data_IF_260334586467
#
_entry.id   IF_260334586467
#
_cell.length_a   1.000
_cell.length_b   1.000
_cell.length_c   1.000
_cell.angle_alpha   90.00
_cell.angle_beta   90.00
_cell.angle_gamma   90.00
#
_symmetry.space_group_name_H-M   'P 1'
#
loop_
_entity.id
_entity.type
_entity.pdbx_description
1 polymer ?
#
# COMPACT_ATOMS: atom_id res chain seq x y z
N UNK A 1 11.40 -10.80 11.45
CA UNK A 1 12.36 -9.81 11.83
C UNK A 1 13.46 -9.47 10.93
N UNK A 2 14.30 -10.58 10.94
CA UNK A 2 15.96 -10.34 10.25
C UNK A 2 15.49 -10.08 9.17
N UNK A 3 14.34 -11.04 8.01
CA UNK A 3 14.17 -10.29 6.73
C UNK A 3 13.98 -8.92 6.72
N UNK A 4 13.17 -8.16 7.50
CA UNK A 4 13.54 -6.53 7.00
C UNK A 4 14.57 -5.93 7.66
N UNK A 5 15.51 -6.66 8.08
CA UNK A 5 17.29 -5.94 8.52
C UNK A 5 17.84 -6.28 7.50
N UNK A 6 17.79 -7.18 6.39
CA UNK A 6 18.01 -7.64 5.74
C UNK A 6 17.54 -7.09 4.52
N UNK A 7 16.63 -6.47 3.87
CA UNK A 7 16.09 -5.42 3.69
C UNK A 7 16.71 -4.04 3.40
N UNK A 8 16.86 -3.81 4.26
CA UNK A 8 17.39 -2.75 5.46
C UNK A 8 18.92 -2.64 4.88
N UNK A 9 19.68 -3.23 5.15
CA UNK A 9 21.02 -3.26 4.70
C UNK A 9 21.64 -3.55 3.03
N UNK A 10 20.48 -4.18 2.36
CA UNK A 10 20.49 -4.36 1.13
C UNK A 10 20.26 -3.15 0.25
N UNK A 11 19.32 -2.57 0.79
CA UNK A 11 18.88 -1.20 0.67
C UNK A 11 19.73 0.43 1.17
N UNK A 12 20.66 -0.10 2.20
CA UNK A 12 21.70 0.80 2.55
C UNK A 12 22.75 0.16 1.37
N UNK A 13 23.21 -0.83 0.73
CA UNK A 13 24.43 -0.83 0.12
C UNK A 13 24.12 -0.69 -1.06
N UNK A 14 23.09 -0.35 -1.38
CA UNK A 14 22.37 -0.30 -2.87
C UNK A 14 22.46 1.60 -3.09
N UNK A 15 22.34 2.20 -2.39
CA UNK A 15 22.31 3.16 -2.01
C UNK A 15 23.43 4.06 -1.95
N UNK A 16 24.58 3.18 -1.30
CA UNK A 16 25.69 3.44 -1.22
C UNK A 16 26.58 3.54 -2.50
N UNK A 17 26.30 2.34 -2.60
CA UNK A 17 27.36 1.48 -4.30
C UNK A 17 27.29 2.68 -5.22
N UNK A 18 25.88 3.04 -5.63
CA UNK A 18 25.19 3.53 -6.74
C UNK A 18 24.92 5.01 -6.98
N UNK A 19 24.79 5.39 -5.46
CA UNK A 19 24.05 6.61 -5.70
C UNK A 19 24.74 7.97 -4.49
N UNK A 20 26.14 6.75 -3.96
CA UNK A 20 26.79 7.78 -2.80
C UNK A 20 25.70 7.88 -1.86
N UNK A 21 25.03 7.37 -0.77
CA UNK A 21 23.97 7.83 -0.28
C UNK A 21 23.65 7.13 1.14
N UNK A 22 23.22 7.46 2.28
CA UNK A 22 22.40 6.32 3.23
C UNK A 22 21.18 6.50 3.14
N UNK A 23 20.79 5.44 3.99
CA UNK A 23 19.34 4.65 4.31
C UNK A 23 18.22 6.69 4.17
N UNK A 24 19.17 7.51 4.60
CA UNK A 24 17.76 8.71 4.85
C UNK A 24 17.74 8.99 3.47
N UNK A 25 18.22 8.64 2.22
CA UNK A 25 17.54 9.30 1.56
C UNK A 25 16.30 8.54 0.39
N UNK A 26 15.90 7.97 1.71
CA UNK A 26 14.54 7.27 1.86
C UNK A 26 13.17 8.70 2.12
N UNK A 27 14.06 9.42 2.66
CA UNK A 27 13.02 10.86 2.90
C UNK A 27 12.46 10.41 4.54
N UNK A 28 13.08 10.19 5.42
CA UNK A 28 12.42 9.91 6.67
C UNK A 28 12.59 11.50 7.85
N UNK A 29 13.56 12.48 6.95
CA UNK A 29 13.49 13.64 7.65
C UNK A 29 12.66 14.98 6.60
N UNK A 30 12.40 15.72 7.31
CA UNK A 30 12.32 16.21 8.85
C UNK A 30 10.95 15.09 9.14
N UNK A 31 10.83 14.59 10.41
CA UNK A 31 10.04 13.68 11.39
C UNK A 31 8.50 13.91 11.25
N UNK A 32 8.88 15.14 11.96
CA UNK A 32 7.10 15.76 11.54
C UNK A 32 6.43 16.01 10.56
N UNK A 33 6.95 16.09 9.88
CA UNK A 33 6.30 16.48 8.14
C UNK A 33 6.26 15.03 7.68
N UNK A 34 7.30 14.30 7.75
CA UNK A 34 7.11 12.47 7.46
C UNK A 34 6.16 11.87 8.13
N UNK A 35 6.00 12.27 9.60
CA UNK A 35 4.82 11.29 10.39
C UNK A 35 3.12 12.27 9.68
N UNK A 36 3.61 13.08 9.42
CA UNK A 36 1.83 13.96 9.14
C UNK A 36 1.46 13.15 7.76
N UNK A 37 2.64 13.36 6.92
CA UNK A 37 2.24 12.32 5.54
C UNK A 37 1.76 10.60 5.70
N UNK A 38 2.45 10.19 6.75
CA UNK A 38 1.93 8.90 7.02
C UNK A 38 0.52 8.66 7.30
N UNK A 39 0.45 9.84 8.51
CA UNK A 39 -0.95 10.03 9.52
C UNK A 39 -2.21 10.41 8.00
N UNK A 40 -2.22 10.81 7.10
CA UNK A 40 -2.94 11.51 6.28
C UNK A 40 -3.10 10.12 5.48
N UNK A 41 -2.02 9.54 4.82
CA UNK A 41 -2.18 8.47 4.19
C UNK A 41 -2.48 7.31 4.85
N UNK A 42 -2.78 7.36 5.86
CA UNK A 42 -3.35 5.91 6.72
C UNK A 42 -5.25 6.34 6.71
N UNK A 43 -5.30 7.55 7.25
CA UNK A 43 -6.93 7.70 7.32
C UNK A 43 -7.54 8.26 6.07
N UNK A 44 -6.67 8.74 4.53
CA UNK A 44 -7.19 8.42 3.52
C UNK A 44 -7.82 7.16 3.18
N UNK A 45 -6.68 6.05 3.05
CA UNK A 45 -7.16 4.90 2.26
C UNK A 45 -7.96 4.36 3.60
N UNK A 46 -7.74 3.91 4.99
CA UNK A 46 -8.85 3.79 5.89
C UNK A 46 -10.07 3.92 5.75
N UNK A 47 -10.38 5.37 5.34
CA UNK A 47 -11.75 5.75 5.03
C UNK A 47 -12.21 5.10 4.02
N UNK A 48 -11.50 5.54 2.35
CA UNK A 48 -11.83 4.40 1.31
C UNK A 48 -12.27 3.46 1.40
N UNK A 49 -11.53 2.41 2.41
CA UNK A 49 -11.83 0.48 2.41
C UNK A 49 -12.96 0.58 3.13
N UNK A 50 -13.01 1.64 4.17
CA UNK A 50 -14.62 1.33 5.07
C UNK A 50 -15.68 1.95 3.84
N UNK A 51 -15.22 2.60 3.11
CA UNK A 51 -16.57 2.77 2.15
C UNK A 51 -16.69 1.39 1.19
N UNK A 52 -15.91 0.92 1.17
CA UNK A 52 -15.86 -0.33 -0.35
C UNK A 52 -16.23 -1.32 0.76
N UNK A 53 -15.85 -1.79 1.88
CA UNK A 53 -16.49 -2.70 2.88
C UNK A 53 -17.93 -2.55 3.14
N UNK A 54 -18.34 -1.63 3.53
CA UNK A 54 -20.22 -0.62 3.44
C UNK A 54 -20.48 -1.24 1.77
N UNK A 55 -20.24 -0.57 1.29
CA UNK A 55 -20.69 -1.30 -0.34
C UNK A 55 -20.77 -2.50 -0.76
N UNK A 56 -20.03 -3.25 -0.06
CA UNK A 56 -19.24 -4.75 -1.04
C UNK A 56 -20.59 -5.76 0.49
N UNK A 57 -20.47 -4.95 2.06
CA UNK A 57 -22.09 -5.54 2.22
C UNK A 57 -23.65 -5.35 2.34
N UNK A 58 -23.59 -4.19 1.49
CA UNK A 58 -24.79 -3.54 0.69
C UNK A 58 -24.96 -4.83 -0.38
N UNK A 59 -24.04 -4.90 -1.28
CA UNK A 59 -24.24 -5.80 -2.66
C UNK A 59 -24.50 -7.11 -2.12
N UNK A 60 -23.64 -7.74 -1.03
CA UNK A 60 -23.70 -9.15 -0.73
C UNK A 60 -25.28 -9.28 0.49
N UNK A 61 -25.66 -8.06 0.79
CA UNK A 61 -27.11 -8.40 1.82
C UNK A 61 -26.24 -8.86 2.98
N UNK A 62 -25.57 -8.49 3.48
CA UNK A 62 -24.43 -9.19 4.50
C UNK A 62 -24.34 -8.11 5.44
N UNK A 63 -24.46 -8.09 7.24
CA UNK A 63 -23.90 -7.85 7.71
C UNK A 63 -22.70 -7.63 8.91
N UNK A 64 -22.10 -6.61 8.99
CA UNK A 64 -20.74 -6.73 9.68
C UNK A 64 -21.40 -6.88 11.50
N UNK A 65 -20.57 -7.66 11.82
CA UNK A 65 -20.85 -8.37 13.13
C UNK A 65 -19.51 -8.06 14.23
N UNK A 66 -19.70 -7.59 15.35
CA UNK A 66 -18.00 -7.73 16.43
C UNK A 66 -17.94 -9.42 16.20
N UNK A 67 -16.38 -9.84 16.49
CA UNK A 67 -16.07 -11.26 16.64
C UNK A 67 -16.27 -10.81 18.36
N UNK A 68 -16.61 -11.77 19.22
CA UNK A 68 -17.20 -11.90 20.96
C UNK A 68 -15.31 -12.21 21.09
N UNK A 69 -14.55 -12.61 20.43
CA UNK A 69 -13.38 -12.94 20.82
C UNK A 69 -12.45 -12.27 20.73
N UNK A 70 -12.43 -11.05 19.98
CA UNK A 70 -11.89 -9.60 19.89
C UNK A 70 -11.37 -9.44 21.09
N UNK A 71 -9.50 -9.00 21.47
CA UNK A 71 -9.08 -8.29 22.05
C UNK A 71 -7.87 -7.37 21.40
N UNK A 72 -8.02 -6.26 22.46
CA UNK A 72 -7.03 -5.30 22.19
C UNK A 72 -5.22 -5.93 22.13
N UNK A 73 -4.80 -7.39 22.53
CA UNK A 73 -4.27 -8.00 22.36
C UNK A 73 -3.93 -8.42 20.82
N UNK A 74 -5.34 -8.85 20.34
CA UNK A 74 -5.18 -9.72 18.97
C UNK A 74 -5.10 -8.53 18.12
N UNK A 75 -5.69 -7.15 18.04
CA UNK A 75 -6.20 -6.31 17.29
C UNK A 75 -4.52 -5.44 17.31
N UNK A 76 -3.71 -5.34 18.18
CA UNK A 76 -2.32 -5.18 17.97
C UNK A 76 -1.59 -5.56 17.86
N UNK A 77 -1.78 -7.60 18.00
CA UNK A 77 -0.78 -8.35 17.09
C UNK A 77 -1.20 -8.53 15.37
N UNK A 78 -2.28 -8.37 15.23
CA UNK A 78 -2.88 -8.16 13.71
C UNK A 78 -1.94 -6.82 13.24
N UNK A 79 -2.04 -5.42 13.71
CA UNK A 79 -1.71 -4.54 13.37
C UNK A 79 0.12 -4.32 13.26
N UNK A 80 0.79 -5.26 14.06
CA UNK A 80 2.02 -5.73 14.01
C UNK A 80 2.67 -6.29 12.98
N UNK A 81 1.38 -7.47 12.42
CA UNK A 81 1.27 -8.00 11.21
C UNK A 81 1.75 -7.22 9.92
N UNK A 82 0.76 -6.10 9.98
CA UNK A 82 0.23 -5.56 8.89
C UNK A 82 1.35 -4.40 8.82
N UNK A 83 1.80 -3.90 9.69
CA UNK A 83 2.74 -2.77 9.61
C UNK A 83 4.21 -3.94 8.93
N UNK A 84 4.51 -4.79 9.61
CA UNK A 84 5.68 -5.73 9.48
C UNK A 84 5.33 -6.03 7.56
N UNK A 85 4.75 -6.87 7.04
CA UNK A 85 4.09 -6.35 5.54
C UNK A 85 4.41 -5.32 4.50
N UNK A 86 3.96 -4.94 5.11
CA UNK A 86 3.36 -3.30 4.41
C UNK A 86 5.27 -2.96 4.25
N UNK A 87 5.37 -2.61 5.58
CA UNK A 87 7.07 -2.28 5.20
C UNK A 87 7.49 -2.98 4.45
N UNK A 88 7.75 -4.02 4.78
CA UNK A 88 8.83 -5.18 3.54
C UNK A 88 8.06 -4.94 1.95
N UNK A 89 7.38 -4.72 1.58
CA UNK A 89 7.05 -4.06 0.60
C UNK A 89 7.23 -3.36 0.23
N UNK A 90 7.53 -1.87 1.00
CA UNK A 90 7.24 -0.77 0.59
C UNK A 90 9.14 -0.58 0.43
N UNK A 91 9.54 -0.90 1.30
CA UNK A 91 11.10 -0.89 1.14
C UNK A 91 11.53 -2.27 0.06
N UNK A 92 11.03 -3.08 -0.47
CA UNK A 92 11.29 -3.45 -2.21
C UNK A 92 11.31 -2.70 -3.15
N UNK A 93 9.84 -2.02 -3.27
CA UNK A 93 9.21 -1.50 -4.55
C UNK A 93 9.53 -0.23 -4.60
N UNK A 94 9.70 0.72 -3.11
CA UNK A 94 9.71 1.61 -2.75
C UNK A 94 10.78 2.86 -2.05
N UNK A 95 11.91 1.96 -1.93
CA UNK A 95 12.89 1.86 -0.69
C UNK A 95 14.01 2.45 -1.91
N UNK A 96 15.35 1.59 -1.82
CA UNK A 96 16.31 1.78 -2.44
C UNK A 96 15.83 1.60 -4.41
N UNK A 97 15.12 0.56 -4.65
CA UNK A 97 14.76 0.36 -6.09
C UNK A 97 14.55 1.91 -6.61
N UNK A 98 13.29 2.38 -6.24
CA UNK A 98 12.47 3.05 -7.22
C UNK A 98 13.41 4.50 -6.59
N UNK A 99 13.78 4.42 -5.52
CA UNK A 99 14.60 5.93 -5.74
C UNK A 99 16.15 5.68 -6.57
N UNK A 100 17.03 5.03 -6.91
CA UNK A 100 17.73 4.86 -7.92
C UNK A 100 17.19 5.11 -9.27
N UNK A 101 15.84 4.00 -9.65
CA UNK A 101 15.49 4.17 -10.66
C UNK A 101 15.21 5.66 -11.02
N UNK A 102 14.33 6.24 -9.87
CA UNK A 102 14.11 7.94 -10.29
C UNK A 102 15.22 8.85 -10.85
N UNK A 103 16.42 8.12 -9.97
CA UNK A 103 17.80 9.37 -10.35
C UNK A 103 18.50 9.28 -11.95
N UNK A 104 18.06 7.49 -12.49
CA UNK A 104 18.35 7.21 -13.01
C UNK A 104 17.87 7.67 -14.87
N UNK A 105 16.57 7.14 -14.64
CA UNK A 105 15.58 7.19 -15.82
C UNK A 105 14.68 8.06 -15.28
N UNK A 106 14.24 8.82 -14.58
CA UNK A 106 13.57 10.10 -14.43
C UNK A 106 12.17 9.04 -13.96
N UNK A 107 11.17 10.24 -13.17
CA UNK A 107 10.51 9.81 -12.33
C UNK A 107 9.23 9.19 -13.22
N UNK A 108 8.63 9.59 -14.41
CA UNK A 108 7.98 8.49 -15.35
C UNK A 108 7.77 7.44 -15.60
N UNK A 109 9.32 6.52 -16.61
CA UNK A 109 9.72 5.81 -16.08
C UNK A 109 9.63 4.85 -15.08
N UNK A 110 10.34 5.39 -14.18
CA UNK A 110 10.53 4.58 -12.72
C UNK A 110 8.93 4.16 -12.12
N UNK A 111 8.15 5.06 -12.03
CA UNK A 111 6.71 4.73 -11.34
C UNK A 111 5.97 3.56 -12.21
N UNK A 112 6.09 3.30 -13.15
CA UNK A 112 5.67 2.54 -14.34
C UNK A 112 6.43 1.28 -13.84
N UNK A 113 7.41 1.46 -13.84
CA UNK A 113 8.34 -0.42 -13.30
C UNK A 113 7.68 -0.48 -12.35
N UNK A 114 7.86 0.10 -11.18
CA UNK A 114 7.49 -0.14 -9.80
C UNK A 114 6.29 -0.82 -9.75
N UNK A 115 5.57 0.09 -10.38
CA UNK A 115 3.87 -0.20 -10.36
C UNK A 115 3.57 -1.63 -11.24
N UNK A 116 4.33 -1.93 -11.83
CA UNK A 116 4.46 -3.37 -13.23
C UNK A 116 5.48 -4.42 -12.45
N UNK A 117 6.24 -3.91 -11.18
CA UNK A 117 6.93 -5.10 -10.65
C UNK A 117 6.09 -5.56 -9.59
N UNK A 118 5.32 -4.52 -8.96
CA UNK A 118 4.38 -4.57 -7.71
C UNK A 118 2.78 -5.44 -8.00
N UNK A 119 2.46 -5.04 -9.33
CA UNK A 119 1.31 -6.06 -9.78
C UNK A 119 1.72 -7.22 -10.16
N UNK A 120 2.93 -7.81 -10.57
CA UNK A 120 4.27 -9.16 -11.32
C UNK A 120 3.56 -9.72 -9.64
N UNK A 121 4.18 -9.06 -8.98
CA UNK A 121 4.62 -9.67 -7.53
C UNK A 121 2.94 -10.42 -6.71
N UNK A 122 2.04 -10.22 -6.78
CA UNK A 122 0.63 -9.99 -6.28
C UNK A 122 0.19 -11.22 -7.02
N UNK A 123 0.65 -11.86 -7.91
CA UNK A 123 0.32 -12.94 -8.55
C UNK A 123 1.31 -14.00 -8.04
N UNK A 124 2.23 -14.28 -7.35
CA UNK A 124 2.93 -15.00 -6.18
C UNK A 124 2.35 -15.03 -5.14
N UNK A 125 2.10 -13.94 -4.67
CA UNK A 125 1.57 -13.78 -2.91
C UNK A 125 0.41 -14.25 -3.12
N UNK A 126 -0.84 -13.42 -3.81
CA UNK A 126 -2.56 -14.30 -4.08
C UNK A 126 -2.38 -15.43 -4.65
N UNK A 127 -1.39 -16.35 -4.94
CA UNK A 127 -1.22 -17.51 -5.83
C UNK A 127 -2.22 -17.59 -6.88
N UNK A 128 -2.25 -16.96 -7.54
CA UNK A 128 -3.19 -16.80 -8.72
C UNK A 128 -2.24 -17.28 -10.15
N UNK A 129 -1.17 -17.51 -10.01
CA UNK A 129 -0.42 -17.82 -11.44
C UNK A 129 -1.08 -19.23 -12.00
N UNK A 130 -1.54 -19.06 -13.37
CA UNK A 130 -2.22 -20.19 -14.13
C UNK A 130 -3.82 -20.00 -14.40
N UNK A 131 -4.56 -19.21 -13.26
CA UNK A 131 -5.37 -18.37 -13.91
C UNK A 131 -5.47 -16.75 -14.47
N UNK A 132 -5.70 -17.11 -15.84
CA UNK A 132 -5.53 -15.94 -16.78
C UNK A 132 -6.10 -14.86 -15.93
N UNK A 133 -7.49 -14.29 -15.88
CA UNK A 133 -8.40 -13.68 -15.83
C UNK A 133 -8.16 -13.41 -14.06
N UNK A 134 -7.76 -13.91 -13.28
CA UNK A 134 -7.38 -13.67 -12.20
C UNK A 134 -5.78 -13.23 -12.22
N UNK A 135 -4.88 -13.44 -13.09
CA UNK A 135 -3.66 -12.79 -12.91
C UNK A 135 -3.95 -11.41 -13.63
N UNK A 136 -4.92 -11.03 -14.67
CA UNK A 136 -5.55 -9.97 -15.12
C UNK A 136 -5.78 -8.67 -14.44
N UNK A 137 -6.83 -9.14 -13.22
CA UNK A 137 -7.76 -8.57 -12.22
C UNK A 137 -6.50 -8.29 -11.19
N UNK A 138 -5.92 -9.03 -10.90
CA UNK A 138 -5.15 -8.58 -9.76
C UNK A 138 -4.39 -7.83 -10.00
N UNK A 139 -2.99 -8.05 -11.33
CA UNK A 139 -2.35 -7.53 -11.90
C UNK A 139 -2.77 -5.47 -12.15
N UNK A 140 -3.66 -5.67 -12.64
CA UNK A 140 -4.74 -3.92 -12.56
C UNK A 140 -4.93 -3.75 -11.50
N UNK A 141 -5.57 -4.04 -10.95
CA UNK A 141 -5.98 -4.27 -9.26
C UNK A 141 -4.66 -3.45 -8.38
N UNK A 142 -3.58 -3.93 -8.34
CA UNK A 142 -2.41 -4.16 -7.37
C UNK A 142 -1.77 -2.89 -8.08
N UNK A 143 -1.56 -3.05 -9.39
CA UNK A 143 -0.71 -2.13 -10.30
C UNK A 143 -0.87 -0.97 -10.16
N UNK A 144 -2.23 -0.60 -10.50
CA UNK A 144 -2.45 0.71 -10.56
C UNK A 144 -2.48 1.44 -8.90
N UNK A 145 -2.88 0.64 -7.85
CA UNK A 145 -2.27 0.79 -6.35
C UNK A 145 -0.64 1.29 -6.15
N UNK A 146 -0.07 0.33 -6.74
CA UNK A 146 1.60 0.48 -6.43
C UNK A 146 1.85 2.09 -7.54
N UNK A 147 1.55 2.03 -8.47
CA UNK A 147 1.38 3.28 -9.29
C UNK A 147 1.02 4.56 -8.46
N UNK A 148 -0.14 4.44 -7.82
CA UNK A 148 -0.70 6.15 -7.10
C UNK A 148 0.46 6.35 -5.59
N UNK A 149 1.33 4.95 -4.97
CA UNK A 149 2.24 4.62 -3.67
C UNK A 149 3.39 5.37 -4.39
N UNK A 150 3.98 4.78 -5.69
CA UNK A 150 5.04 5.21 -6.12
C UNK A 150 5.49 6.51 -6.49
N UNK A 151 4.06 7.15 -7.07
CA UNK A 151 3.98 8.75 -7.52
C UNK A 151 3.87 9.00 -6.24
N UNK A 152 3.12 9.11 -5.18
CA UNK A 152 3.46 9.76 -3.77
C UNK A 152 4.64 9.72 -3.18
N UNK A 153 5.42 8.45 -3.47
CA UNK A 153 7.06 8.78 -3.45
C UNK A 153 7.64 9.89 -3.86
N UNK A 154 7.98 9.55 -5.21
CA UNK A 154 8.07 10.67 -6.08
C UNK A 154 7.96 11.78 -6.00
N UNK A 155 6.68 12.35 -5.41
CA UNK A 155 6.25 13.50 -5.15
C UNK A 155 6.72 14.24 -3.82
N UNK A 156 6.64 13.47 -3.03
CA UNK A 156 7.08 13.56 -1.53
C UNK A 156 8.29 13.27 -1.31
N UNK A 157 9.47 12.60 -2.20
CA UNK A 157 10.51 11.83 -1.73
C UNK A 157 10.94 11.88 -0.44
N UNK A 158 9.74 10.64 -0.05
CA UNK A 158 9.82 10.36 0.97
C UNK A 158 8.91 8.78 1.25
N UNK A 159 9.19 7.80 2.02
CA UNK A 159 8.54 6.16 1.60
C UNK A 159 7.33 6.61 2.73
N UNK A 160 6.94 7.95 3.64
CA UNK A 160 6.14 7.73 4.59
C UNK A 160 4.75 7.91 4.31
N UNK A 161 4.61 9.24 3.08
CA UNK A 161 3.08 9.03 2.41
C UNK A 161 3.04 7.86 1.99
N UNK A 162 3.15 7.11 0.91
CA UNK A 162 3.37 5.36 0.56
C UNK A 162 3.15 4.44 1.26
N UNK A 163 3.85 4.80 2.33
CA UNK A 163 3.70 3.76 3.57
C UNK A 163 2.30 3.64 4.74
N UNK A 164 1.96 5.05 4.91
CA UNK A 164 0.65 5.20 5.14
C UNK A 164 -0.53 4.71 4.76
N UNK A 165 -0.40 5.37 2.98
CA UNK A 165 -1.66 5.02 2.16
C UNK A 165 -2.02 3.40 1.89
N UNK A 166 -1.05 2.53 1.91
CA UNK A 166 -0.86 1.23 1.80
C UNK A 166 -1.21 0.30 3.45
N UNK A 167 -0.58 0.92 4.28
CA UNK A 167 -0.70 0.71 5.78
C UNK A 167 -2.44 0.84 6.48
N UNK A 168 -2.67 2.04 5.77
CA UNK A 168 -4.26 2.50 5.96
C UNK A 168 -5.24 0.91 5.30
N UNK A 169 -5.11 1.18 4.16
CA UNK A 169 -5.18 -0.35 3.57
C UNK A 169 -5.78 -1.33 3.98
N UNK A 170 -4.50 -1.78 4.33
CA UNK A 170 -4.29 -3.11 4.84
C UNK A 170 -4.22 -3.46 6.07
N UNK A 171 -4.64 -2.60 7.05
CA UNK A 171 -5.23 -2.54 8.61
C UNK A 171 -6.72 -2.97 8.49
N UNK A 172 -7.04 -1.66 8.04
CA UNK A 172 -8.88 -1.29 8.09
C UNK A 172 -9.60 -2.77 7.36
N UNK A 173 -8.42 -2.95 5.83
CA UNK A 173 -9.46 -4.69 5.09
C UNK A 173 -8.36 -5.64 5.98
N UNK A 174 -7.63 -5.94 6.50
CA UNK A 174 -7.31 -7.40 7.03
C UNK A 174 -7.76 -7.47 8.51
N UNK A 175 -7.75 -6.28 9.28
CA UNK A 175 -7.50 -6.43 10.75
C UNK A 175 -8.94 -5.90 11.07
N UNK A 176 -9.63 -4.21 10.56
CA UNK A 176 -10.92 -4.32 11.03
C UNK A 176 -12.34 -4.66 10.31
N UNK A 177 -12.30 -5.73 9.09
CA UNK A 177 -13.07 -6.47 8.28
C UNK A 177 -12.24 -7.76 7.94
N UNK A 178 -11.17 -8.19 8.58
CA UNK A 178 -11.06 -9.75 8.76
C UNK A 178 -10.89 -10.54 7.01
N UNK A 179 -10.30 -9.34 6.25
CA UNK A 179 -10.79 -10.22 4.66
C UNK A 179 -8.97 -9.88 4.53
N UNK A 180 -8.14 -10.05 5.59
CA UNK A 180 -6.94 -10.79 5.47
C UNK A 180 -6.44 -11.81 5.89
N UNK A 181 -5.12 -12.50 5.35
CA UNK A 181 -4.76 -13.91 5.83
C UNK A 181 -4.84 -14.07 7.11
N UNK A 182 -5.33 -13.31 8.46
CA UNK A 182 -5.22 -13.57 9.71
C UNK A 182 -6.35 -14.12 10.39
N UNK A 183 -7.33 -14.72 9.33
CA UNK A 183 -8.34 -14.87 9.85
C UNK A 183 -9.95 -13.98 10.45
N UNK A 184 -10.38 -14.16 11.01
CA UNK A 184 -11.51 -13.41 11.62
C UNK A 184 -11.03 -12.66 12.64
N UNK A 185 -10.98 -11.21 12.72
CA UNK A 185 -10.55 -10.28 13.63
C UNK A 185 -11.50 -9.35 14.25
N UNK A 186 -12.01 -8.07 13.88
CA UNK A 186 -12.59 -7.29 14.58
C UNK A 186 -14.29 -7.19 13.81
N UNK A 187 -14.35 -7.23 12.71
CA UNK A 187 -15.51 -7.36 12.11
C UNK A 187 -15.50 -8.95 10.96
N UNK A 188 -16.68 -9.32 11.32
CA UNK A 188 -16.97 -10.77 10.87
C UNK A 188 -18.75 -10.50 10.23
N UNK A 189 -18.17 -10.48 8.02
CA UNK A 189 -19.82 -10.64 7.27
C UNK A 189 -20.45 -11.65 8.07
N UNK A 190 -21.57 -11.71 8.36
CA UNK A 190 -22.40 -12.80 8.45
C UNK A 190 -23.43 -12.49 7.66
N UNK A 191 -23.65 -13.46 7.04
CA UNK A 191 -24.87 -13.71 5.77
C UNK A 191 -24.53 -12.93 4.71
N UNK A 192 -26.01 -12.83 3.63
CA UNK A 192 -25.60 -12.28 2.71
C UNK A 192 -25.36 -13.37 1.29
N UNK A 193 -25.27 -13.26 0.22
CA UNK A 193 -25.33 -13.57 -0.99
C UNK A 193 -23.74 -13.82 -1.53
N UNK A 194 -23.27 -14.54 -2.69
CA UNK A 194 -21.86 -14.57 -3.05
C UNK A 194 -22.25 -13.69 -3.77
N UNK A 195 -21.28 -12.88 -4.23
CA UNK A 195 -21.45 -12.17 -5.49
C UNK A 195 -21.17 -12.57 -6.68
N UNK A 196 -21.93 -12.52 -7.89
CA UNK A 196 -22.22 -13.09 -9.09
C UNK A 196 -22.37 -11.72 -10.03
N UNK A 197 -21.66 -11.85 -11.35
CA UNK A 197 -21.89 -10.85 -12.36
C UNK A 197 -21.59 -10.06 -12.24
N UNK A 198 -22.43 -9.02 -12.37
CA UNK A 198 -22.34 -7.25 -12.17
C UNK A 198 -22.14 -6.88 -11.15
N UNK A 199 -22.77 -7.37 -9.65
CA UNK A 199 -22.00 -7.24 -8.47
C UNK A 199 -20.66 -7.39 -8.01
N UNK A 200 -19.88 -8.59 -8.39
CA UNK A 200 -18.83 -8.96 -8.00
C UNK A 200 -17.97 -7.87 -8.99
N UNK A 201 -18.15 -7.49 -9.96
CA UNK A 201 -17.63 -7.12 -11.28
C UNK A 201 -17.64 -5.34 -10.55
N UNK A 202 -18.75 -5.03 -10.08
CA UNK A 202 -18.85 -3.74 -9.17
C UNK A 202 -18.29 -3.22 -7.99
N UNK A 203 -18.10 -4.72 -6.87
CA UNK A 203 -17.09 -4.62 -5.81
C UNK A 203 -15.59 -4.63 -6.43
N UNK A 204 -15.29 -5.22 -7.36
CA UNK A 204 -13.80 -5.27 -7.51
C UNK A 204 -13.12 -3.80 -8.69
N UNK A 205 -14.24 -3.09 -9.32
CA UNK A 205 -13.64 -1.80 -9.96
C UNK A 205 -13.89 -1.21 -9.04
N UNK A 206 -14.64 -1.24 -7.55
CA UNK A 206 -14.61 -0.22 -6.66
C UNK A 206 -13.41 0.20 -5.42
N UNK A 207 -13.02 -1.34 -5.27
CA UNK A 207 -11.83 -1.14 -4.22
C UNK A 207 -10.26 -1.47 -5.58
N UNK A 208 -10.35 -1.92 -6.18
CA UNK A 208 -9.02 -2.05 -7.32
C UNK A 208 -8.94 -1.14 -8.19
N UNK A 209 -9.82 0.16 -9.02
CA UNK A 209 -9.88 0.38 -9.78
C UNK A 209 -10.34 2.16 -9.17
N UNK A 210 -11.58 2.22 -8.61
CA UNK A 210 -11.43 3.57 -8.20
C UNK A 210 -11.07 4.13 -6.91
N UNK A 211 -11.12 3.43 -6.08
CA UNK A 211 -10.08 3.65 -5.08
C UNK A 211 -8.39 4.45 -5.43
N UNK A 212 -7.11 3.15 -6.63
CA UNK A 212 -6.49 4.17 -6.80
C UNK A 212 -6.80 5.30 -7.43
N UNK A 213 -7.54 5.27 -8.80
CA UNK A 213 -7.85 6.83 -9.20
C UNK A 213 -8.10 7.40 -7.88
N UNK A 214 -8.90 7.95 -7.15
CA UNK A 214 -9.08 8.57 -5.65
C UNK A 214 -7.67 9.28 -5.57
N UNK A 215 -6.50 7.92 -5.22
CA UNK A 215 -5.27 8.48 -4.69
C UNK A 215 -4.72 8.91 -5.79
N UNK A 216 -4.88 8.86 -6.86
CA UNK A 216 -3.84 9.30 -7.91
C UNK A 216 -4.51 11.01 -8.04
N UNK A 217 -5.97 11.03 -8.07
CA UNK A 217 -5.99 12.39 -8.35
C UNK A 217 -5.81 13.12 -7.10
N UNK A 218 -5.63 12.63 -5.63
CA UNK A 218 -5.14 13.47 -4.19
C UNK A 218 -3.68 13.36 -4.03
N UNK A 219 -2.70 12.38 -4.96
CA UNK A 219 -1.70 13.18 -5.45
C UNK A 219 -1.32 13.98 -6.24
N UNK A 220 -2.21 14.04 -6.93
CA UNK A 220 -1.82 15.07 -8.00
C UNK A 220 -2.07 16.39 -7.61
N UNK A 221 -3.33 16.71 -6.72
CA UNK A 221 -3.79 17.98 -6.63
C UNK A 221 -3.72 18.53 -5.38
N UNK A 222 -3.38 17.65 -3.93
CA UNK A 222 -3.41 17.92 -3.02
C UNK A 222 -2.03 17.76 -2.48
N UNK A 223 -1.22 16.67 -2.60
CA UNK A 223 0.44 16.36 -2.36
C UNK A 223 1.00 17.38 -3.34
N UNK A 224 2.41 18.37 -2.70
CA UNK A 224 3.16 19.30 -3.23
C UNK A 224 4.56 18.38 -3.50
N UNK A 225 4.55 18.70 -4.65
CA UNK A 225 6.47 18.04 -5.08
C UNK A 225 7.64 18.61 -4.48
N UNK A 226 8.38 18.16 -3.63
CA UNK A 226 9.42 18.24 -3.20
C UNK A 226 10.20 18.40 -4.10
N UNK A 227 10.90 19.27 -3.87
CA UNK A 227 11.95 19.38 -4.78
C UNK A 227 13.90 19.04 -3.69
N UNK A 228 14.26 18.14 -4.40
CA UNK A 228 15.70 17.67 -3.27
C UNK A 228 15.63 18.59 -2.88
N UNK A 229 16.08 18.59 -1.09
CA UNK A 229 17.09 19.21 -0.72
C UNK A 229 18.42 19.41 -1.16
N UNK A 230 18.58 20.67 -1.70
CA UNK A 230 20.27 20.85 -1.94
C UNK A 230 20.76 20.71 -0.52
N UNK A 231 21.94 19.63 -0.81
CA UNK A 231 22.62 19.67 0.58
C UNK A 231 23.10 21.43 1.51
N UNK A 232 22.59 20.87 2.27
CA UNK A 232 23.24 22.65 2.51
C UNK A 232 24.48 22.47 2.65
N UNK A 233 24.97 23.37 1.61
CA UNK A 233 26.56 23.81 1.66
C UNK A 233 26.66 24.86 2.74
N UNK A 234 27.38 24.12 3.64
CA UNK A 234 28.19 25.14 4.46
C UNK A 234 28.90 24.20 5.32
#
# INVERSE_FOLDING_TARGET
MIGILVIIAISWLLLFLIEKKNILALGFLPMAKRLKQFTIGFVITGILCVLVQYLEANLKSSAWVLNDNITGRIILKSFWWDLKSVLTEELIFRGALLYILIRKIGSHKSILISAIAFGIYHWFSYGVLGNIMGMILVFIGTGLMGYAWAWAFAKTKSIMLPFGLHLGWNFVYNTLFSNGPLGELVLISKGGNELAGATSLLNFVTGLVIVPILIIIYVRYFVKEETELKPMTE
#
